data_IF_671789122490
#
_entry.id   IF_671789122490
#
_cell.length_a   1.000
_cell.length_b   1.000
_cell.length_c   1.000
_cell.angle_alpha   90.00
_cell.angle_beta   90.00
_cell.angle_gamma   90.00
#
_symmetry.space_group_name_H-M   'P 1'
#
loop_
_entity.id
_entity.type
_entity.pdbx_description
1 polymer ?
#
# COMPACT_ATOMS: atom_id res chain seq x y z
N UNK A 1 10.70 -6.55 7.73
CA UNK A 1 10.19 -6.51 6.79
C UNK A 1 10.64 -8.06 5.92
N UNK A 2 11.67 -8.26 5.54
CA UNK A 2 12.21 -9.64 5.37
C UNK A 2 11.72 -10.73 5.73
N UNK A 3 11.43 -10.95 6.97
CA UNK A 3 10.87 -12.15 7.61
C UNK A 3 9.07 -11.98 7.02
N UNK A 4 8.35 -11.18 6.74
CA UNK A 4 7.12 -10.38 6.87
C UNK A 4 6.90 -10.90 5.63
N UNK A 5 8.04 -10.44 4.33
CA UNK A 5 7.54 -10.79 3.02
C UNK A 5 7.57 -12.47 2.60
N UNK A 6 8.52 -12.78 3.51
CA UNK A 6 8.44 -14.61 3.30
C UNK A 6 7.61 -15.43 3.46
N UNK A 7 6.56 -14.66 4.50
CA UNK A 7 5.15 -15.44 5.03
C UNK A 7 4.32 -14.96 4.32
N UNK A 8 4.34 -13.68 3.31
CA UNK A 8 3.54 -13.51 2.68
C UNK A 8 3.05 -13.28 1.12
N UNK A 9 1.74 -14.03 0.70
CA UNK A 9 1.54 -14.26 -0.96
C UNK A 9 1.07 -13.10 -1.46
N UNK A 10 1.52 -12.65 -3.04
CA UNK A 10 1.26 -11.41 -3.50
C UNK A 10 0.75 -11.82 -4.72
N UNK A 11 -0.75 -11.77 -5.31
CA UNK A 11 -1.43 -12.38 -6.12
C UNK A 11 -2.05 -11.01 -7.34
N UNK A 12 -1.16 -10.04 -7.30
CA UNK A 12 -1.62 -8.82 -7.84
C UNK A 12 -1.33 -7.52 -7.14
N UNK A 13 -1.34 -6.61 -7.80
CA UNK A 13 -1.21 -4.82 -6.95
C UNK A 13 -2.72 -3.93 -7.81
N UNK A 14 -2.34 -2.88 -6.72
CA UNK A 14 -3.87 -2.30 -7.09
C UNK A 14 -2.66 -0.65 -6.55
N UNK A 15 -2.85 0.22 -7.80
CA UNK A 15 -2.43 1.52 -7.91
C UNK A 15 -2.98 2.32 -7.27
N UNK A 16 -2.35 2.84 -6.60
CA UNK A 16 -3.68 3.89 -5.43
C UNK A 16 -2.76 5.56 -5.40
N UNK A 17 -3.76 6.14 -5.69
CA UNK A 17 -3.49 7.55 -6.03
C UNK A 17 -4.18 8.03 -4.61
N UNK A 18 -3.25 8.55 -3.96
CA UNK A 18 -3.93 8.79 -2.40
C UNK A 18 -4.45 10.27 -2.06
N UNK A 19 -4.06 10.99 -3.17
CA UNK A 19 -4.89 12.66 -2.96
C UNK A 19 -6.67 12.29 -3.60
N UNK A 20 -6.77 11.65 -4.98
CA UNK A 20 -7.49 11.21 -5.39
C UNK A 20 -8.46 10.39 -4.28
N UNK A 21 -8.20 9.29 -4.32
CA UNK A 21 -8.76 8.18 -3.06
C UNK A 21 -9.57 9.06 -2.23
N UNK A 22 -9.05 9.95 -0.93
CA UNK A 22 -9.09 10.28 0.31
C UNK A 22 -10.41 11.60 -0.14
N UNK A 23 -10.07 11.98 -1.64
CA UNK A 23 -11.22 12.87 -1.68
C UNK A 23 -12.20 12.92 -2.39
N UNK A 24 -12.22 11.80 -2.69
CA UNK A 24 -13.22 10.88 -4.12
C UNK A 24 -13.81 10.10 -3.64
N UNK A 25 -13.51 9.02 -3.46
CA UNK A 25 -13.69 7.80 -2.99
C UNK A 25 -14.52 7.54 -1.22
N UNK A 26 -15.87 7.26 -1.49
CA UNK A 26 -16.53 6.90 -0.38
C UNK A 26 -15.70 5.57 0.65
N UNK A 27 -16.11 6.13 1.42
CA UNK A 27 -15.61 4.74 2.77
C UNK A 27 -16.19 3.08 1.88
N UNK A 28 -17.35 3.33 2.01
CA UNK A 28 -17.84 2.28 1.00
C UNK A 28 -17.85 1.59 -0.16
N UNK A 29 -16.68 2.17 -0.37
CA UNK A 29 -16.35 1.55 -1.69
C UNK A 29 -15.36 1.33 -1.99
N UNK A 30 -14.34 1.67 -0.35
CA UNK A 30 -12.83 1.65 -0.34
C UNK A 30 -12.77 -0.15 -0.13
N UNK A 31 -13.84 -1.26 -0.05
CA UNK A 31 -13.25 -2.54 -0.55
C UNK A 31 -12.99 -3.33 -2.27
N UNK A 32 -13.48 -2.23 -2.88
CA UNK A 32 -12.84 -2.33 -4.22
C UNK A 32 -11.54 -2.27 -4.96
N UNK A 33 -11.23 -1.26 -3.93
CA UNK A 33 -9.25 -1.42 -4.01
C UNK A 33 -9.06 -2.54 -3.96
N UNK A 34 -9.40 -3.73 -3.20
CA UNK A 34 -8.66 -4.90 -3.18
C UNK A 34 -9.15 -5.94 -4.34
N UNK A 35 -9.97 -5.72 -5.08
CA UNK A 35 -10.45 -6.36 -6.08
C UNK A 35 -11.06 -8.13 -5.98
N UNK A 36 -10.35 -8.69 -6.56
CA UNK A 36 -10.39 -10.60 -6.12
C UNK A 36 -10.04 -10.89 -5.50
N UNK A 37 -9.08 -10.56 -4.87
CA UNK A 37 -8.64 -11.00 -3.19
C UNK A 37 -8.08 -10.22 -2.43
N UNK A 38 -7.21 -10.47 -1.23
CA UNK A 38 -6.92 -9.60 -0.65
C UNK A 38 -5.16 -9.55 -0.78
N UNK A 39 -4.61 -10.68 -1.18
CA UNK A 39 -3.44 -11.37 -1.11
C UNK A 39 -2.53 -10.76 -2.34
N UNK A 40 -2.91 -9.13 -2.22
CA UNK A 40 -2.37 -7.92 -2.96
C UNK A 40 -1.50 -7.05 -2.46
N UNK A 41 -0.74 -6.37 -3.65
CA UNK A 41 0.05 -5.46 -2.99
C UNK A 41 -0.62 -4.06 -3.40
N UNK A 42 -1.14 -2.93 -2.04
CA UNK A 42 -1.23 -1.80 -2.12
C UNK A 42 0.05 -0.72 -2.87
N UNK A 43 -0.03 -0.14 -3.51
CA UNK A 43 1.14 0.72 -4.05
C UNK A 43 0.65 1.80 -4.00
N UNK A 44 0.59 3.27 -3.11
CA UNK A 44 0.34 4.36 -3.22
C UNK A 44 1.06 5.12 -3.59
N UNK A 45 0.61 6.26 -4.61
CA UNK A 45 1.31 7.21 -5.15
C UNK A 45 0.86 8.53 -4.70
N UNK A 46 1.40 9.87 -4.62
CA UNK A 46 0.91 11.09 -4.47
C UNK A 46 1.08 10.99 -2.79
N UNK A 47 1.92 10.78 -2.77
CA UNK A 47 1.98 10.53 -0.43
C UNK A 47 3.06 11.22 -0.14
N UNK A 48 3.27 11.77 0.81
CA UNK A 48 3.61 12.91 1.14
C UNK A 48 4.37 12.52 2.70
N UNK A 49 4.32 11.66 3.58
CA UNK A 49 4.65 10.82 4.41
C UNK A 49 4.57 9.50 4.80
N UNK A 50 3.57 9.11 4.27
CA UNK A 50 2.89 7.46 4.50
C UNK A 50 1.73 7.46 5.83
N UNK A 51 2.11 8.47 6.46
CA UNK A 51 0.75 8.92 7.07
C UNK A 51 -0.15 8.18 7.31
N UNK A 52 -0.84 9.02 5.96
CA UNK A 52 -2.33 9.05 5.59
C UNK A 52 -2.58 7.43 5.23
N UNK A 53 -1.97 7.09 4.53
CA UNK A 53 -2.45 5.45 3.76
C UNK A 53 -2.06 4.50 5.24
N UNK A 54 -1.14 4.49 6.03
CA UNK A 54 -1.23 3.85 7.30
C UNK A 54 -2.29 3.60 7.69
N UNK A 55 -2.45 5.31 8.53
CA UNK A 55 -3.83 5.45 9.40
C UNK A 55 -4.98 4.63 8.44
N UNK A 56 -4.88 4.50 7.28
CA UNK A 56 -6.44 3.66 6.26
C UNK A 56 -6.09 2.46 6.81
N UNK A 57 -4.68 2.01 6.49
CA UNK A 57 -4.64 0.61 7.22
C UNK A 57 -4.48 0.19 8.54
N UNK A 58 -4.96 1.04 9.15
CA UNK A 58 -5.25 0.69 10.68
C UNK A 58 -6.48 0.40 10.71
N UNK A 59 -7.48 1.41 10.42
CA UNK A 59 -8.66 1.21 10.78
C UNK A 59 -9.43 0.71 9.79
N UNK A 60 -9.18 -0.06 8.70
CA UNK A 60 -9.68 -1.17 7.59
C UNK A 60 -9.74 -2.46 8.15
N UNK A 61 -10.89 -3.29 8.29
CA UNK A 61 -10.84 -4.33 8.59
C UNK A 61 -10.15 -5.44 7.59
N UNK A 62 -10.25 -5.18 6.23
CA UNK A 62 -8.85 -6.15 5.64
C UNK A 62 -7.76 -5.41 5.66
N UNK A 63 -6.88 -6.18 5.26
CA UNK A 63 -5.35 -5.68 5.33
C UNK A 63 -5.18 -6.17 3.83
N UNK A 64 -3.62 -5.82 2.93
CA UNK A 64 -3.51 -5.68 1.96
C UNK A 64 -2.45 -6.98 1.96
N UNK A 65 -1.55 -7.81 1.14
CA UNK A 65 -0.19 -8.22 1.74
C UNK A 65 0.85 -7.83 1.98
N UNK A 66 0.92 -6.51 1.35
CA UNK A 66 2.07 -5.41 1.30
C UNK A 66 1.51 -4.30 1.10
N UNK A 67 2.32 -3.00 1.54
CA UNK A 67 2.05 -1.62 1.04
C UNK A 67 3.21 -1.01 0.86
N UNK A 68 3.33 -0.28 -0.21
CA UNK A 68 4.52 0.38 -0.99
C UNK A 68 3.90 2.35 -0.92
N UNK A 69 5.02 2.54 -0.37
CA UNK A 69 5.15 4.36 -0.63
C UNK A 69 5.88 4.54 -2.47
N UNK A 70 5.44 5.21 -3.09
CA UNK A 70 5.88 5.58 -4.02
C UNK A 70 6.34 6.95 -3.85
N UNK A 71 7.55 7.32 -4.70
CA UNK A 71 8.19 8.76 -4.53
C UNK A 71 8.55 8.92 -2.91
N UNK A 72 8.75 8.51 -1.92
CA UNK A 72 8.50 9.00 -0.87
C UNK A 72 10.23 9.35 -0.10
N UNK A 73 10.93 10.10 0.31
CA UNK A 73 12.33 10.45 0.59
C UNK A 73 12.26 9.86 1.92
N UNK A 74 11.78 10.18 3.14
CA UNK A 74 11.79 9.37 3.95
C UNK A 74 10.10 8.94 4.44
N UNK A 75 10.09 8.03 5.13
CA UNK A 75 9.05 7.24 6.01
C UNK A 75 8.84 8.09 7.80
N UNK A 76 7.16 8.38 7.77
CA UNK A 76 6.71 8.68 9.10
C UNK A 76 7.08 7.62 10.44
N UNK A 77 7.24 8.19 11.36
CA UNK A 77 7.83 7.23 12.25
C UNK A 77 6.18 6.71 12.79
N UNK A 78 5.20 7.07 12.76
CA UNK A 78 4.00 6.52 13.03
C UNK A 78 3.39 5.51 11.97
N UNK A 79 3.92 5.64 10.69
CA UNK A 79 3.32 4.67 9.33
C UNK A 79 4.26 3.19 9.85
N UNK A 80 5.25 3.57 9.86
CA UNK A 80 6.28 2.57 10.61
C UNK A 80 6.05 1.31 11.54
N UNK A 81 5.08 2.60 12.33
CA UNK A 81 4.49 1.27 13.69
C UNK A 81 3.24 1.00 13.57
N UNK A 82 2.24 1.54 13.05
CA UNK A 82 1.37 1.31 12.28
C UNK A 82 1.56 -0.12 11.54
N UNK A 83 2.38 0.10 10.82
CA UNK A 83 3.11 -1.31 9.57
C UNK A 83 3.35 -2.69 10.90
N UNK A 84 4.19 -2.15 11.53
CA UNK A 84 4.53 -3.38 12.93
C UNK A 84 3.87 -3.77 13.49
N UNK A 85 2.43 -3.04 13.77
CA UNK A 85 1.38 -3.36 14.87
C UNK A 85 0.47 -4.27 13.43
N UNK A 86 0.15 -3.95 12.82
CA UNK A 86 -0.69 -4.28 11.66
C UNK A 86 -0.10 -5.51 11.13
N UNK A 87 1.21 -6.12 11.56
CA UNK A 87 2.14 -6.89 10.26
C UNK A 87 2.16 -6.97 8.86
N UNK A 88 2.05 -5.65 8.42
CA UNK A 88 2.03 -5.56 7.35
C UNK A 88 3.65 -5.09 6.48
N UNK A 89 3.80 -5.42 5.50
CA UNK A 89 5.17 -4.86 5.23
C UNK A 89 5.01 -3.66 4.64
N UNK A 90 5.93 -3.09 5.11
CA UNK A 90 5.60 -1.81 4.56
C UNK A 90 7.13 -1.09 3.62
N UNK A 91 6.91 -0.79 2.44
CA UNK A 91 8.25 -0.60 1.63
C UNK A 91 8.06 0.67 0.64
N UNK A 92 9.13 1.58 0.37
CA UNK A 92 9.56 2.68 -0.09
C UNK A 92 10.10 2.26 -1.90
N UNK A 93 9.45 3.01 -2.86
CA UNK A 93 10.24 2.68 -4.12
C UNK A 93 10.41 4.04 -4.70
N UNK A 94 11.45 4.49 -5.33
CA UNK A 94 11.44 5.53 -6.73
C UNK A 94 11.05 5.66 -7.57
N UNK A 95 11.06 3.93 -8.48
CA UNK A 95 11.24 3.73 -9.41
C UNK A 95 10.25 4.57 -10.34
N UNK A 96 10.57 4.74 -11.62
CA UNK A 96 9.38 5.55 -12.26
C UNK A 96 7.92 5.07 -12.62
N UNK A 97 7.02 5.82 -12.64
CA UNK A 97 5.68 4.95 -12.94
C UNK A 97 5.23 3.92 -13.90
N UNK A 98 6.24 3.80 -14.92
CA UNK A 98 6.06 2.98 -16.29
C UNK A 98 6.48 1.31 -15.85
N UNK A 99 7.76 2.26 -15.15
CA UNK A 99 8.80 0.88 -14.63
C UNK A 99 8.29 0.18 -13.84
N UNK A 100 7.56 0.94 -12.65
CA UNK A 100 6.68 0.43 -11.65
C UNK A 100 5.30 -0.75 -11.98
N UNK A 101 4.76 -0.22 -12.81
CA UNK A 101 4.09 -0.47 -13.81
C UNK A 101 4.16 -1.93 -14.59
N UNK A 102 5.25 -1.94 -15.30
CA UNK A 102 5.88 -3.52 -15.79
C UNK A 102 6.16 -3.98 -14.51
N UNK A 103 7.33 -3.59 -13.53
CA UNK A 103 7.66 -4.53 -12.76
C UNK A 103 6.24 -5.03 -11.88
N UNK A 104 5.32 -4.63 -11.41
CA UNK A 104 4.18 -5.09 -11.47
C UNK A 104 3.24 -6.04 -11.87
N UNK A 105 3.41 -5.89 -13.68
CA UNK A 105 2.62 -6.77 -14.16
C UNK A 105 3.63 -8.42 -14.30
N UNK A 106 4.42 -8.34 -13.94
CA UNK A 106 4.78 -9.79 -14.07
C UNK A 106 4.86 -10.87 -13.32
N UNK A 107 3.38 -10.67 -12.22
CA UNK A 107 3.35 -10.90 -10.88
C UNK A 107 1.98 -11.40 -11.65
#
# INVERSE_FOLDING_TARGET
NEELLREKKIYGYTLIDSIKVILELPYSEFPKLYGHTSERAFVFTEVSTGRSPMVVMRVTPMKPSIVVLHGLQSVDKLAIKIAQKERIPLLTTKLDLPKLAEALKKW
#
